data_IF_979635776536
#
_entry.id   IF_979635776536
#
_cell.length_a   1.000
_cell.length_b   1.000
_cell.length_c   1.000
_cell.angle_alpha   90.00
_cell.angle_beta   90.00
_cell.angle_gamma   90.00
#
_symmetry.space_group_name_H-M   'P 1'
#
loop_
_entity.id
_entity.type
_entity.pdbx_description
1 polymer ?
#
# COMPACT_ATOMS: atom_id res chain seq x y z
N UNK A 1 -9.04 26.47 -10.08
CA UNK A 1 -9.26 25.05 -10.80
C UNK A 1 -9.51 24.74 -9.38
N UNK A 2 -10.73 24.42 -8.45
CA UNK A 2 -10.14 23.20 -7.53
C UNK A 2 -9.55 21.72 -7.57
N UNK A 3 -8.30 21.80 -7.17
CA UNK A 3 -7.73 19.99 -7.45
C UNK A 3 -8.44 19.37 -6.63
N UNK A 4 -9.19 18.20 -7.49
CA UNK A 4 -9.84 16.81 -6.91
C UNK A 4 -9.14 16.32 -6.04
N UNK A 5 -9.35 16.17 -4.83
CA UNK A 5 -8.29 15.49 -3.55
C UNK A 5 -9.14 13.92 -3.79
N UNK A 6 -8.16 13.12 -4.70
CA UNK A 6 -8.40 11.96 -4.63
C UNK A 6 -8.41 10.86 -3.22
N UNK A 7 -7.10 11.16 -2.46
CA UNK A 7 -7.09 10.85 -1.45
C UNK A 7 -7.43 11.88 -0.40
N UNK A 8 -8.63 11.95 0.58
CA UNK A 8 -8.43 13.21 1.59
C UNK A 8 -7.16 12.61 2.76
N UNK A 9 -7.34 13.62 3.92
CA UNK A 9 -6.75 13.09 4.98
C UNK A 9 -7.11 12.07 5.73
N UNK A 10 -8.51 11.91 6.04
CA UNK A 10 -9.24 10.64 6.57
C UNK A 10 -9.12 9.31 6.26
N UNK A 11 -9.40 9.57 4.62
CA UNK A 11 -9.35 8.28 3.64
C UNK A 11 -8.19 7.69 3.94
N UNK A 12 -6.63 8.65 3.67
CA UNK A 12 -5.33 8.33 4.28
C UNK A 12 -4.91 7.27 5.66
N UNK A 13 -5.94 8.35 6.51
CA UNK A 13 -5.52 7.73 7.97
C UNK A 13 -5.95 6.68 7.46
N UNK A 14 -7.51 6.39 7.41
CA UNK A 14 -7.77 4.89 7.16
C UNK A 14 -7.06 4.07 6.63
N UNK A 15 -6.86 3.99 5.37
CA UNK A 15 -5.58 3.07 4.98
C UNK A 15 -4.93 2.74 5.63
N UNK A 16 -3.76 3.57 6.00
CA UNK A 16 -2.74 3.16 7.21
C UNK A 16 -3.00 2.30 7.93
N UNK A 17 -4.33 2.62 8.75
CA UNK A 17 -4.55 1.81 10.03
C UNK A 17 -4.96 0.30 9.32
N UNK A 18 -5.68 0.20 8.58
CA UNK A 18 -6.38 -0.94 8.05
C UNK A 18 -4.42 -1.75 7.62
N UNK A 19 -3.84 -0.68 7.08
CA UNK A 19 -2.50 -1.02 6.52
C UNK A 19 -1.89 -2.13 7.89
N UNK A 20 -1.66 -1.26 8.39
CA UNK A 20 -0.99 -2.15 10.57
C UNK A 20 -2.19 -3.13 10.83
N UNK A 21 -2.95 -3.51 10.14
CA UNK A 21 -3.58 -4.19 10.90
C UNK A 21 -3.40 -5.65 10.25
N UNK A 22 -3.28 -5.87 8.53
CA UNK A 22 -2.63 -6.52 8.25
C UNK A 22 -1.01 -7.29 8.43
N UNK A 23 -0.37 -6.04 8.91
CA UNK A 23 1.08 -6.03 9.49
C UNK A 23 1.35 -7.13 10.21
N UNK A 24 0.17 -6.33 11.32
CA UNK A 24 -0.32 -7.06 12.68
C UNK A 24 -0.96 -8.90 12.54
N UNK A 25 -1.44 -8.89 11.95
CA UNK A 25 -1.79 -10.20 11.30
C UNK A 25 -0.79 -11.02 10.87
N UNK A 26 -0.02 -10.80 10.03
CA UNK A 26 1.55 -11.24 8.96
C UNK A 26 2.48 -11.16 10.34
N UNK A 27 2.76 -10.34 10.90
CA UNK A 27 3.67 -10.45 12.19
C UNK A 27 3.52 -11.66 13.63
N UNK A 28 1.84 -11.84 13.62
CA UNK A 28 1.08 -13.15 14.18
C UNK A 28 1.42 -14.24 13.35
N UNK A 29 1.34 -14.41 12.36
CA UNK A 29 1.34 -15.61 12.00
C UNK A 29 2.82 -16.36 11.53
N UNK A 30 3.80 -15.05 11.19
CA UNK A 30 5.23 -15.52 11.14
C UNK A 30 5.73 -16.25 12.42
N UNK A 31 5.00 -15.75 13.38
CA UNK A 31 5.19 -16.79 14.90
C UNK A 31 5.40 -18.66 14.71
N UNK A 32 4.47 -18.95 13.72
CA UNK A 32 4.39 -20.18 13.13
C UNK A 32 5.62 -20.33 12.17
N UNK A 33 6.28 -21.38 12.08
CA UNK A 33 7.35 -21.56 11.37
C UNK A 33 6.63 -22.57 10.43
N UNK A 34 7.11 -22.48 9.40
CA UNK A 34 6.42 -23.04 7.98
C UNK A 34 5.21 -22.50 7.69
N UNK A 35 4.30 -23.04 8.35
CA UNK A 35 2.89 -22.53 8.62
C UNK A 35 2.12 -21.44 8.26
N UNK A 36 2.59 -20.45 9.38
CA UNK A 36 2.65 -19.30 9.15
C UNK A 36 3.49 -17.92 8.23
N UNK A 37 4.15 -18.76 7.44
CA UNK A 37 4.97 -18.29 7.04
C UNK A 37 3.92 -17.84 5.50
N UNK A 38 3.45 -19.51 4.80
CA UNK A 38 2.58 -19.58 3.69
C UNK A 38 1.19 -18.93 3.71
N UNK A 39 0.70 -18.58 5.05
CA UNK A 39 -0.42 -17.82 5.25
C UNK A 39 -0.13 -16.37 5.40
N UNK A 40 1.50 -16.35 5.68
CA UNK A 40 1.46 -14.89 5.79
C UNK A 40 1.66 -14.16 4.60
N UNK A 41 1.79 -15.03 2.96
CA UNK A 41 2.29 -15.18 1.57
C UNK A 41 0.36 -14.66 1.50
N UNK A 42 0.02 -15.48 1.64
CA UNK A 42 -1.61 -15.21 1.14
C UNK A 42 -3.07 -13.70 1.47
N UNK A 43 -2.14 -13.75 3.10
CA UNK A 43 -2.33 -12.45 3.38
C UNK A 43 -1.76 -11.24 2.90
N UNK A 44 -0.59 -11.26 2.64
CA UNK A 44 -0.09 -10.00 1.62
C UNK A 44 -0.55 -10.03 0.15
N UNK A 45 -0.91 -11.03 -0.34
CA UNK A 45 -1.67 -11.10 -1.42
C UNK A 45 -2.89 -10.41 -1.38
N UNK A 46 -3.70 -10.80 -0.23
CA UNK A 46 -5.12 -10.16 -0.19
C UNK A 46 -4.76 -8.70 -0.11
N UNK A 47 -3.57 -8.20 1.11
CA UNK A 47 -3.60 -6.90 1.69
C UNK A 47 -3.27 -5.80 -0.25
N UNK A 48 -2.49 -6.58 -0.79
CA UNK A 48 -2.12 -6.15 -1.92
C UNK A 48 -3.38 -6.07 -3.37
N UNK A 49 -4.25 -6.87 -2.81
CA UNK A 49 -5.08 -6.82 -3.76
C UNK A 49 -6.26 -5.76 -3.75
N UNK A 50 -6.35 -5.80 -2.34
CA UNK A 50 -6.94 -4.45 -1.34
C UNK A 50 -7.08 -3.37 -1.27
N UNK A 51 -5.89 -2.89 -1.16
CA UNK A 51 -4.92 -1.51 -1.46
C UNK A 51 -4.87 -0.88 -2.52
N UNK A 52 -4.41 -2.43 -3.50
CA UNK A 52 -4.62 -1.73 -4.97
C UNK A 52 -6.10 -1.35 -5.90
N UNK A 53 -7.17 -2.64 -5.73
CA UNK A 53 -8.63 -2.06 -5.52
C UNK A 53 -8.84 -0.63 -4.87
N UNK A 54 -8.55 -0.28 -3.32
CA UNK A 54 -9.13 1.16 -2.94
C UNK A 54 -8.28 1.89 -3.90
N UNK A 55 -7.34 1.63 -3.95
CA UNK A 55 -6.40 3.11 -4.57
C UNK A 55 -7.15 3.24 -5.86
N UNK A 56 -7.52 2.32 -7.22
CA UNK A 56 -7.97 2.28 -7.99
C UNK A 56 -9.53 2.80 -8.24
N UNK A 57 -10.15 2.31 -6.90
CA UNK A 57 -11.90 2.93 -6.59
C UNK A 57 -11.62 5.14 -6.74
N UNK A 58 -10.17 5.07 -5.97
CA UNK A 58 -9.55 6.47 -6.05
C UNK A 58 -9.59 7.51 -7.04
N UNK A 59 -9.50 6.02 -8.22
CA UNK A 59 -8.99 7.11 -9.28
C UNK A 59 -7.17 7.39 -9.31
N UNK A 60 -6.36 6.36 -8.11
CA UNK A 60 -5.42 6.39 -8.29
C UNK A 60 -4.91 5.20 -8.86
N UNK A 61 -4.15 5.20 -10.18
CA UNK A 61 -4.27 4.43 -11.28
C UNK A 61 -2.28 3.94 -11.18
N UNK A 62 -2.22 2.75 -11.14
CA UNK A 62 -0.38 2.43 -11.33
C UNK A 62 0.40 2.60 -12.33
N UNK A 63 -0.10 3.18 -13.27
CA UNK A 63 0.53 3.21 -14.68
C UNK A 63 2.09 4.30 -14.35
N UNK A 64 1.82 4.93 -13.35
CA UNK A 64 2.87 6.21 -12.56
C UNK A 64 4.19 5.00 -12.45
N UNK A 65 5.19 5.10 -12.89
CA UNK A 65 6.05 4.18 -12.28
C UNK A 65 6.69 4.55 -10.57
N UNK A 66 6.41 5.66 -10.40
CA UNK A 66 6.77 6.34 -8.97
C UNK A 66 5.68 5.66 -7.99
N UNK A 67 4.62 5.45 -8.47
CA UNK A 67 3.26 4.78 -7.42
C UNK A 67 3.21 3.32 -7.74
N UNK A 68 3.72 3.16 -8.40
CA UNK A 68 3.93 1.48 -8.83
C UNK A 68 4.95 1.17 -7.69
N UNK A 69 6.26 1.60 -8.03
CA UNK A 69 7.69 1.63 -7.06
C UNK A 69 7.37 1.73 -5.32
N UNK A 70 6.42 2.64 -5.44
CA UNK A 70 5.62 3.11 -3.85
C UNK A 70 5.12 1.63 -2.91
N UNK A 71 4.13 1.40 -4.28
CA UNK A 71 2.98 0.49 -3.37
C UNK A 71 3.78 -1.23 -3.29
N UNK A 72 4.32 -1.32 -4.53
CA UNK A 72 4.79 -2.57 -4.96
C UNK A 72 6.57 -3.05 -4.83
N UNK A 73 7.16 -1.84 -4.47
CA UNK A 73 8.51 -1.75 -3.98
C UNK A 73 8.69 -2.22 -2.81
N UNK A 74 7.73 -2.16 -2.18
CA UNK A 74 7.21 -2.79 -0.59
C UNK A 74 7.60 -4.22 -0.67
N UNK A 75 6.71 -5.03 -1.59
CA UNK A 75 6.60 -6.65 -1.94
C UNK A 75 7.55 -7.26 -2.39
N UNK A 76 8.43 -6.57 -2.57
CA UNK A 76 10.36 -6.84 -2.74
C UNK A 76 10.50 -7.09 -1.77
N UNK A 77 10.87 -6.10 -0.37
CA UNK A 77 11.25 -6.34 0.73
C UNK A 77 10.88 -7.60 1.26
N UNK A 78 9.56 -7.74 1.40
CA UNK A 78 8.92 -8.85 1.81
C UNK A 78 9.18 -10.24 1.18
N UNK A 79 9.55 -10.39 0.19
CA UNK A 79 10.44 -11.45 0.06
C UNK A 79 12.03 -11.92 0.83
N UNK A 80 12.13 -10.95 1.18
CA UNK A 80 13.52 -11.12 1.88
C UNK A 80 13.06 -11.71 3.26
N UNK A 81 12.93 -12.81 3.85
CA UNK A 81 12.58 -13.39 5.03
C UNK A 81 13.39 -12.83 6.71
N UNK A 82 14.43 -11.87 6.09
CA UNK A 82 14.85 -11.26 7.67
C UNK A 82 14.30 -10.22 7.62
N UNK A 83 13.89 -9.54 6.89
CA UNK A 83 13.09 -8.12 6.63
C UNK A 83 11.62 -7.84 7.05
N UNK A 84 10.65 -9.15 6.90
CA UNK A 84 9.25 -9.56 7.06
C UNK A 84 8.71 -9.49 8.32
N UNK A 85 9.99 -8.88 9.19
CA UNK A 85 9.31 -8.03 10.37
C UNK A 85 8.92 -6.60 10.40
N UNK A 86 9.34 -6.18 9.35
CA UNK A 86 9.24 -4.64 9.51
C UNK A 86 7.09 -4.78 9.05
N UNK A 87 7.22 -3.62 8.82
CA UNK A 87 5.39 -3.45 8.80
C UNK A 87 5.35 -3.18 6.97
N UNK A 88 5.94 -3.69 6.03
CA UNK A 88 6.04 -3.04 4.82
C UNK A 88 4.73 -2.91 3.52
N UNK A 89 4.07 -3.20 4.15
CA UNK A 89 2.05 -2.84 3.80
C UNK A 89 2.17 -1.32 4.06
N UNK A 90 2.59 -1.46 5.52
CA UNK A 90 1.98 -0.17 6.22
C UNK A 90 3.50 1.03 5.23
N UNK A 91 4.39 0.35 5.03
CA UNK A 91 4.78 1.35 4.55
C UNK A 91 4.59 1.79 3.38
N UNK A 92 4.51 0.75 2.29
CA UNK A 92 3.92 0.84 0.91
C UNK A 92 2.76 1.54 0.71
N UNK A 93 1.63 1.58 1.58
CA UNK A 93 0.22 2.02 1.78
C UNK A 93 0.76 3.59 2.26
N UNK A 94 1.54 3.63 2.64
CA UNK A 94 1.58 5.34 3.64
C UNK A 94 2.35 5.95 2.77
N UNK A 95 3.28 5.91 2.00
CA UNK A 95 4.48 6.19 0.59
C UNK A 95 3.63 6.56 -0.21
N UNK A 96 2.29 5.74 -0.87
CA UNK A 96 1.46 5.86 -2.05
C UNK A 96 0.47 6.79 -1.78
N UNK A 97 -0.14 7.06 -0.59
CA UNK A 97 -0.73 7.80 0.16
C UNK A 97 -0.12 9.24 -0.17
N UNK A 98 0.66 9.17 0.60
CA UNK A 98 1.68 10.53 0.72
C UNK A 98 2.07 10.70 -0.39
N UNK A 99 2.47 10.14 -1.40
CA UNK A 99 2.86 10.61 -3.31
C UNK A 99 1.60 11.56 -3.57
N UNK A 100 0.25 10.64 -3.94
CA UNK A 100 -1.15 10.97 -3.88
C UNK A 100 -1.32 12.15 -3.57
N UNK A 101 -1.39 12.21 -1.75
CA UNK A 101 -1.53 13.76 -1.15
C UNK A 101 -0.91 14.98 -2.04
N UNK A 102 0.65 14.49 -2.80
CA UNK A 102 1.26 15.65 -2.97
C UNK A 102 1.09 15.78 -4.37
N UNK A 103 0.95 14.97 -5.14
CA UNK A 103 0.66 15.28 -6.53
C UNK A 103 -0.51 15.97 -6.45
N UNK A 104 -1.57 16.10 -6.02
CA UNK A 104 -2.83 16.49 -5.43
C UNK A 104 -2.50 17.74 -5.77
N UNK A 105 -1.94 18.19 -4.36
CA UNK A 105 -1.49 19.48 -3.77
C UNK A 105 -0.33 20.28 -4.98
N UNK A 106 0.78 20.08 -5.37
CA UNK A 106 1.37 20.42 -6.59
C UNK A 106 0.63 20.29 -8.04
N UNK A 107 -0.27 19.95 -7.62
CA UNK A 107 -1.01 20.25 -9.24
C UNK A 107 -0.44 19.56 -10.63
N UNK A 108 0.41 18.94 -9.91
CA UNK A 108 1.09 17.65 -10.79
C UNK A 108 0.34 16.46 -11.75
N UNK A 109 -0.87 17.11 -12.50
CA UNK A 109 -1.86 16.41 -13.83
C UNK A 109 -0.88 14.88 -14.20
N UNK A 110 -0.30 13.85 -13.26
CA UNK A 110 0.09 12.92 -14.14
C UNK A 110 -0.74 12.11 -14.96
N UNK A 111 -0.33 11.55 -16.04
CA UNK A 111 -1.62 11.73 -16.86
C UNK A 111 -2.59 10.47 -16.47
N UNK A 112 -3.80 10.56 -16.49
CA UNK A 112 -4.67 9.70 -15.68
C UNK A 112 -5.32 8.65 -17.54
N UNK A 113 -4.40 7.26 -17.18
CA UNK A 113 -4.64 6.58 -18.07
C UNK A 113 -5.12 5.31 -17.01
N UNK A 114 -6.59 4.99 -16.82
CA UNK A 114 -7.30 4.05 -15.92
C UNK A 114 -7.16 2.76 -16.80
#
# INVERSE_FOLDING_TARGET
MKQEIRIDKTTGVVMVAVAVLFDAVNAGLNLIPLLGQVLAVLVSIIAYLTFGFWFLSRGVGFVNPKRAASFFGSAIIEAIPVLNILPCITVGVALTVLVVQLEDKTGIKMPKKV
#
